data_IF_302512677201
#
_entry.id   IF_302512677201
#
_cell.length_a   1.000
_cell.length_b   1.000
_cell.length_c   1.000
_cell.angle_alpha   90.00
_cell.angle_beta   90.00
_cell.angle_gamma   90.00
#
_symmetry.space_group_name_H-M   'P 1'
#
loop_
_entity.id
_entity.type
_entity.pdbx_description
1 polymer ?
#
# COMPACT_ATOMS: atom_id res chain seq x y z
N UNK A 1 5.97 -9.60 5.53
CA UNK A 1 6.83 -10.31 4.87
C UNK A 1 8.19 -10.16 5.64
N UNK A 2 8.58 -9.45 5.68
CA UNK A 2 9.93 -9.24 6.37
C UNK A 2 10.26 -9.91 7.68
N UNK A 3 9.10 -10.17 8.63
CA UNK A 3 9.22 -11.02 9.48
C UNK A 3 9.29 -12.64 9.54
N UNK A 4 8.28 -12.71 8.50
CA UNK A 4 7.91 -14.25 8.37
C UNK A 4 9.09 -14.66 7.68
N UNK A 5 9.94 -14.08 7.05
CA UNK A 5 11.60 -14.57 6.23
C UNK A 5 12.52 -14.61 7.24
N UNK A 6 12.13 -13.80 8.15
CA UNK A 6 13.37 -13.45 9.45
C UNK A 6 12.98 -14.49 10.34
N UNK A 7 12.10 -15.21 10.72
CA UNK A 7 11.42 -16.20 11.74
C UNK A 7 11.68 -17.12 11.44
N UNK A 8 11.24 -17.75 9.81
CA UNK A 8 11.01 -19.25 9.33
C UNK A 8 12.19 -19.18 9.04
N UNK A 9 13.18 -18.95 8.59
CA UNK A 9 14.54 -18.70 8.12
C UNK A 9 14.55 -18.49 6.61
N UNK A 10 13.56 -18.48 5.85
CA UNK A 10 13.66 -18.20 4.76
C UNK A 10 14.43 -17.24 4.00
N UNK A 11 14.77 -17.19 2.48
CA UNK A 11 15.42 -16.75 2.03
C UNK A 11 14.44 -15.80 0.84
N UNK A 12 14.49 -14.26 0.18
CA UNK A 12 13.87 -13.83 -0.60
C UNK A 12 14.22 -14.58 -1.87
N UNK A 13 13.12 -15.39 -2.81
CA UNK A 13 13.63 -15.20 -4.26
C UNK A 13 14.69 -14.54 -4.96
N UNK A 14 15.90 -15.46 -5.21
CA UNK A 14 16.64 -14.95 -6.18
C UNK A 14 17.81 -14.05 -5.19
N UNK A 15 17.70 -14.16 -4.18
CA UNK A 15 18.05 -13.29 -2.93
C UNK A 15 18.06 -11.68 -3.22
N UNK A 16 17.10 -11.31 -3.76
CA UNK A 16 16.30 -10.02 -3.84
C UNK A 16 15.37 -9.24 -3.03
N UNK A 17 15.54 -8.30 -2.30
CA UNK A 17 14.22 -8.00 -2.20
C UNK A 17 12.99 -7.54 -2.68
N UNK A 18 13.27 -7.53 -3.78
CA UNK A 18 11.95 -7.14 -5.06
C UNK A 18 11.60 -8.44 -5.07
N UNK A 19 11.70 -9.29 -4.68
CA UNK A 19 11.21 -10.68 -5.07
C UNK A 19 10.21 -10.80 -3.67
N UNK A 20 10.01 -9.82 -2.99
CA UNK A 20 9.24 -10.41 -1.42
C UNK A 20 8.55 -10.97 -1.29
N UNK A 21 7.04 -10.40 -2.12
CA UNK A 21 5.88 -10.93 -2.53
C UNK A 21 5.89 -12.74 -2.82
N UNK A 22 7.46 -13.59 -3.11
CA UNK A 22 7.51 -14.21 -3.66
C UNK A 22 7.56 -15.86 -2.53
N UNK A 23 8.13 -14.97 -1.00
CA UNK A 23 7.37 -15.40 0.35
C UNK A 23 6.05 -16.08 0.56
N UNK A 24 5.43 -15.51 0.09
CA UNK A 24 4.03 -16.19 0.52
C UNK A 24 4.00 -17.86 -0.50
N UNK A 25 4.89 -18.27 -1.01
CA UNK A 25 4.67 -19.38 -1.96
C UNK A 25 5.28 -20.67 -1.17
N UNK A 26 5.98 -20.27 0.14
CA UNK A 26 6.37 -21.24 1.56
C UNK A 26 5.07 -21.64 1.55
N UNK A 27 5.01 -22.67 1.79
CA UNK A 27 4.01 -23.67 2.37
C UNK A 27 3.38 -23.25 3.62
N UNK A 28 4.23 -22.81 4.66
CA UNK A 28 4.21 -22.09 6.18
C UNK A 28 3.44 -20.77 6.15
N UNK A 29 3.35 -20.39 5.29
CA UNK A 29 2.59 -18.68 5.05
C UNK A 29 1.64 -18.70 5.87
N UNK A 30 0.73 -19.52 5.53
CA UNK A 30 -0.58 -19.49 6.61
C UNK A 30 -0.34 -19.62 7.85
N UNK A 31 0.26 -20.60 8.59
CA UNK A 31 0.62 -20.91 9.77
C UNK A 31 1.19 -19.89 10.31
N UNK A 32 2.42 -19.22 9.73
CA UNK A 32 3.08 -18.02 10.35
C UNK A 32 2.03 -17.15 10.49
N UNK A 33 1.16 -16.25 9.50
CA UNK A 33 0.38 -15.47 9.81
C UNK A 33 -0.67 -15.58 10.83
N UNK A 34 -1.00 -17.20 11.22
CA UNK A 34 -2.25 -17.29 12.55
C UNK A 34 -1.28 -16.99 13.86
N UNK A 35 -0.23 -17.86 13.80
CA UNK A 35 1.04 -17.60 14.71
C UNK A 35 1.46 -15.64 14.88
N UNK A 36 1.40 -15.02 14.18
CA UNK A 36 1.59 -13.27 14.33
C UNK A 36 0.57 -12.78 14.76
N UNK A 37 -0.53 -12.97 14.44
CA UNK A 37 -1.70 -12.54 14.76
C UNK A 37 -2.20 -12.58 15.96
N UNK A 38 -2.01 -14.33 16.83
CA UNK A 38 -2.40 -15.00 18.37
C UNK A 38 -1.17 -14.37 19.21
N UNK A 39 0.02 -13.94 18.66
CA UNK A 39 1.13 -13.22 19.87
C UNK A 39 1.43 -12.07 19.65
N UNK A 40 1.32 -11.48 18.37
CA UNK A 40 1.82 -10.28 18.34
C UNK A 40 0.83 -9.30 18.27
N UNK A 41 -0.78 -9.41 17.72
CA UNK A 41 -1.90 -8.44 17.57
C UNK A 41 -2.83 -8.83 18.86
N UNK A 42 -2.56 -9.93 19.59
CA UNK A 42 -3.37 -10.45 20.73
C UNK A 42 -3.74 -9.26 21.54
N UNK A 43 -3.00 -8.28 21.99
CA UNK A 43 -3.34 -7.34 22.92
C UNK A 43 -4.08 -6.29 22.58
N UNK A 44 -4.36 -6.27 21.23
CA UNK A 44 -5.43 -5.36 20.33
C UNK A 44 -6.94 -5.88 19.79
N UNK A 45 -7.02 -7.39 19.88
CA UNK A 45 -7.98 -8.37 19.12
C UNK A 45 -8.65 -7.78 20.33
N UNK A 46 -10.05 -7.53 19.88
CA UNK A 46 -11.62 -7.34 20.53
C UNK A 46 -11.86 -6.23 21.17
N UNK A 47 -10.14 -5.04 20.77
CA UNK A 47 -10.53 -3.67 21.53
C UNK A 47 -11.50 -2.90 20.96
N UNK A 48 -12.32 -2.05 21.61
CA UNK A 48 -13.55 -1.62 20.07
C UNK A 48 -12.81 -0.31 20.00
N UNK A 49 -11.83 0.35 20.49
CA UNK A 49 -11.08 1.16 20.00
C UNK A 49 -9.97 0.57 18.69
N UNK A 50 -10.05 -0.22 18.18
CA UNK A 50 -9.05 -0.52 16.98
C UNK A 50 -9.76 -0.57 16.18
N UNK A 51 -9.40 0.00 15.05
CA UNK A 51 -10.56 -0.20 14.03
C UNK A 51 -10.32 -1.27 12.65
N UNK A 52 -9.22 -1.62 12.72
CA UNK A 52 -8.51 -2.88 12.16
C UNK A 52 -7.01 -3.10 11.93
N UNK A 53 -6.17 -3.41 11.25
CA UNK A 53 -4.98 -3.74 10.74
C UNK A 53 -4.55 -3.64 9.20
N UNK A 54 -3.45 -2.87 9.11
CA UNK A 54 -2.54 -3.14 8.24
C UNK A 54 -1.70 -4.41 8.20
N UNK A 55 -1.39 -4.96 7.13
CA UNK A 55 -0.52 -5.86 7.13
C UNK A 55 1.15 -5.67 6.82
N UNK A 56 1.22 -4.93 6.03
CA UNK A 56 2.83 -5.03 5.11
C UNK A 56 2.15 -3.25 4.67
N UNK A 57 3.51 -2.02 4.54
CA UNK A 57 3.30 -1.40 4.04
C UNK A 57 3.94 -1.55 2.13
N UNK A 58 2.98 -0.83 1.59
CA UNK A 58 3.43 -0.39 -0.21
C UNK A 58 4.73 -1.61 -0.70
N UNK A 59 4.03 -2.99 -0.70
CA UNK A 59 4.40 -4.62 -1.30
C UNK A 59 4.54 -4.01 -2.33
N UNK A 60 6.05 -4.63 -3.38
CA UNK A 60 6.26 -4.38 -4.53
C UNK A 60 5.44 -5.96 -5.29
N UNK A 61 4.32 -5.66 -5.71
CA UNK A 61 3.68 -6.85 -6.74
C UNK A 61 4.37 -6.64 -7.99
N UNK A 62 4.71 -5.39 -8.25
CA UNK A 62 5.01 -4.91 -9.75
C UNK A 62 5.59 -3.95 -10.33
N UNK A 63 6.19 -3.47 -11.19
CA UNK A 63 6.31 -1.86 -11.38
C UNK A 63 6.46 -2.35 -13.01
N UNK A 64 6.33 -0.90 -13.61
CA UNK A 64 6.10 -0.41 -14.84
C UNK A 64 7.51 -1.19 -15.54
N UNK A 65 8.74 -1.04 -14.69
CA UNK A 65 10.04 -1.63 -15.28
C UNK A 65 10.29 -2.74 -15.13
N UNK A 66 9.69 -3.25 -13.83
CA UNK A 66 10.12 -4.53 -13.90
C UNK A 66 8.87 -5.66 -13.10
N UNK A 67 8.37 -6.35 -14.09
CA UNK A 67 7.40 -7.32 -14.16
C UNK A 67 7.70 -8.59 -13.14
N UNK A 68 6.96 -8.47 -12.12
CA UNK A 68 6.78 -9.77 -11.04
C UNK A 68 7.80 -11.13 -12.14
N UNK A 69 6.56 -11.18 -12.83
CA UNK A 69 6.44 -12.93 -13.94
C UNK A 69 7.44 -12.74 -14.03
N UNK A 70 8.40 -12.11 -14.85
CA UNK A 70 10.17 -11.78 -15.44
C UNK A 70 10.48 -12.16 -14.58
N UNK A 71 10.52 -11.32 -13.54
CA UNK A 71 12.18 -11.66 -12.25
C UNK A 71 12.02 -13.20 -11.70
N UNK A 72 10.85 -13.78 -11.90
CA UNK A 72 10.48 -15.16 -11.49
C UNK A 72 10.98 -16.44 -12.42
N UNK A 73 10.93 -15.50 -13.97
CA UNK A 73 10.99 -16.28 -14.65
C UNK A 73 12.71 -16.60 -14.74
N UNK A 74 13.27 -15.30 -14.78
CA UNK A 74 14.77 -15.17 -14.60
C UNK A 74 15.41 -15.89 -13.96
N UNK A 75 14.91 -16.39 -12.75
CA UNK A 75 16.09 -16.72 -11.62
C UNK A 75 16.65 -18.31 -11.79
N UNK A 76 18.24 -17.97 -11.73
CA UNK A 76 19.04 -18.70 -12.07
C UNK A 76 18.88 -20.07 -11.64
N UNK A 77 18.18 -20.23 -10.36
CA UNK A 77 17.85 -21.15 -9.54
C UNK A 77 16.47 -21.85 -9.77
N UNK A 78 16.32 -23.10 -10.80
CA UNK A 78 15.29 -23.31 -11.71
C UNK A 78 14.24 -24.24 -10.42
N UNK A 79 15.48 -24.74 -9.04
CA UNK A 79 14.39 -25.01 -8.06
C UNK A 79 13.65 -24.25 -7.15
N UNK A 80 14.03 -22.83 -6.91
CA UNK A 80 13.24 -21.54 -6.42
C UNK A 80 11.73 -21.90 -6.47
N UNK A 81 11.23 -21.58 -5.36
CA UNK A 81 9.55 -21.79 -4.97
C UNK A 81 8.90 -21.04 -6.01
N UNK A 82 9.16 -19.42 -6.16
CA UNK A 82 8.85 -17.97 -6.69
C UNK A 82 9.19 -18.68 -8.94
N UNK A 83 10.32 -19.62 -9.32
CA UNK A 83 10.42 -20.19 -10.50
C UNK A 83 9.16 -20.70 -10.67
N UNK A 84 9.12 -21.82 -9.91
CA UNK A 84 8.55 -23.26 -10.36
C UNK A 84 7.09 -22.57 -10.50
N UNK A 85 6.89 -21.36 -9.22
CA UNK A 85 5.40 -20.91 -9.56
C UNK A 85 5.29 -20.46 -10.89
N UNK A 86 5.73 -19.03 -11.41
CA UNK A 86 5.57 -18.56 -12.60
C UNK A 86 5.91 -19.84 -13.66
N UNK A 87 7.00 -20.23 -13.82
CA UNK A 87 6.82 -21.11 -14.84
C UNK A 87 5.57 -22.41 -15.32
N UNK A 88 4.98 -22.46 -14.15
CA UNK A 88 3.75 -23.19 -13.93
C UNK A 88 2.44 -22.90 -14.37
N UNK A 89 2.80 -21.48 -14.03
CA UNK A 89 1.40 -20.57 -14.20
C UNK A 89 1.45 -19.94 -15.78
N UNK A 90 3.10 -20.07 -16.35
CA UNK A 90 3.16 -19.52 -17.99
C UNK A 90 2.66 -20.95 -18.58
N UNK A 91 3.09 -22.50 -18.02
CA UNK A 91 2.38 -23.84 -18.86
C UNK A 91 0.88 -23.92 -18.54
N UNK A 92 0.34 -23.28 -17.73
CA UNK A 92 -1.33 -23.46 -17.57
C UNK A 92 -2.15 -22.36 -18.38
N UNK A 93 -1.42 -21.28 -18.71
CA UNK A 93 -1.22 -20.41 -20.04
C UNK A 93 -1.11 -20.77 -21.16
N UNK A 94 -0.43 -21.90 -21.25
CA UNK A 94 -0.09 -22.04 -22.96
C UNK A 94 0.52 -20.96 -23.13
N UNK A 95 1.72 -19.91 -22.71
CA UNK A 95 2.03 -18.89 -23.00
C UNK A 95 3.58 -19.35 -23.40
N UNK A 96 4.34 -18.39 -24.07
CA UNK A 96 5.43 -18.53 -24.44
C UNK A 96 6.81 -17.34 -24.20
N UNK A 97 5.67 -15.76 -23.98
CA UNK A 97 6.22 -14.66 -23.46
C UNK A 97 5.14 -13.91 -22.49
N UNK A 98 6.05 -13.05 -21.67
CA UNK A 98 4.85 -12.55 -20.60
C UNK A 98 4.33 -11.10 -21.39
N UNK A 99 3.23 -10.84 -21.16
CA UNK A 99 2.36 -9.88 -21.60
C UNK A 99 2.28 -8.87 -20.06
N UNK A 100 1.73 -8.17 -20.45
CA UNK A 100 1.66 -6.67 -19.21
C UNK A 100 0.46 -7.88 -18.24
N UNK A 101 -0.39 -8.54 -19.00
CA UNK A 101 -1.98 -8.83 -18.79
C UNK A 101 -2.06 -9.99 -17.76
N UNK A 102 -0.48 -11.19 -18.37
CA UNK A 102 -0.54 -12.42 -17.82
C UNK A 102 0.87 -12.16 -16.62
N UNK A 103 1.52 -10.91 -16.66
CA UNK A 103 1.91 -10.57 -15.51
C UNK A 103 0.99 -9.99 -14.56
N UNK A 104 -0.25 -9.26 -14.56
CA UNK A 104 -0.76 -8.62 -13.93
C UNK A 104 -1.86 -9.62 -13.26
N UNK A 105 -2.16 -11.13 -13.90
CA UNK A 105 -3.29 -11.91 -13.39
C UNK A 105 -1.88 -12.93 -12.53
N UNK A 106 -0.39 -12.98 -12.69
CA UNK A 106 -0.19 -13.83 -11.91
C UNK A 106 0.43 -12.75 -10.74
N UNK A 107 0.79 -11.87 -10.39
CA UNK A 107 0.69 -10.89 -9.73
C UNK A 107 -0.37 -10.86 -8.64
N UNK A 108 -1.45 -10.92 -9.51
CA UNK A 108 -2.97 -11.08 -8.62
C UNK A 108 -3.43 -12.21 -7.58
N UNK A 109 -2.35 -13.69 -8.77
CA UNK A 109 -2.52 -14.96 -7.85
C UNK A 109 -1.60 -14.40 -6.60
N UNK A 110 -0.53 -13.96 -6.51
CA UNK A 110 0.07 -14.43 -5.60
C UNK A 110 -0.79 -13.17 -4.68
N UNK A 111 -0.88 -12.08 -4.85
CA UNK A 111 -2.25 -10.94 -3.80
C UNK A 111 -3.01 -11.47 -3.18
N UNK A 112 -4.30 -12.91 -3.86
CA UNK A 112 -4.60 -13.71 -3.45
C UNK A 112 -4.28 -14.54 -2.14
N UNK A 113 -3.12 -14.92 -2.55
CA UNK A 113 -2.44 -16.02 -1.44
C UNK A 113 -2.11 -15.20 -0.39
N UNK A 114 -1.65 -14.02 0.28
CA UNK A 114 -0.77 -13.40 0.70
C UNK A 114 -2.06 -12.71 1.30
N UNK A 115 -3.29 -11.67 0.90
CA UNK A 115 -4.20 -11.55 1.39
C UNK A 115 -5.37 -12.40 2.23
N UNK A 116 -5.14 -13.28 1.76
CA UNK A 116 -6.39 -14.61 2.05
C UNK A 116 -5.68 -15.07 3.33
N UNK A 117 -4.24 -15.31 3.46
CA UNK A 117 -3.50 -15.67 4.64
C UNK A 117 -3.54 -15.02 5.77
N UNK A 118 -3.37 -13.83 5.59
CA UNK A 118 -3.65 -12.50 6.63
C UNK A 118 -5.32 -12.23 6.92
N UNK A 119 -6.34 -12.36 6.16
CA UNK A 119 -7.27 -12.34 6.51
C UNK A 119 -8.03 -13.35 7.24
N UNK A 120 -7.72 -14.71 6.52
CA UNK A 120 -8.26 -15.89 7.51
C UNK A 120 -7.60 -16.04 9.01
N UNK A 121 -6.42 -15.29 9.16
CA UNK A 121 -5.74 -15.42 10.45
C UNK A 121 -6.03 -14.28 11.22
N UNK A 122 -6.92 -12.90 10.73
CA UNK A 122 -7.26 -11.88 11.21
C UNK A 122 -8.60 -12.51 11.72
N UNK A 123 -9.56 -12.93 10.73
CA UNK A 123 -11.20 -13.43 11.12
C UNK A 123 -11.23 -14.58 12.02
N UNK A 124 -10.05 -15.75 11.98
CA UNK A 124 -10.63 -16.69 12.82
C UNK A 124 -9.73 -15.76 14.48
N UNK A 125 -9.19 -15.00 14.94
CA UNK A 125 -8.67 -14.46 15.94
C UNK A 125 -9.75 -13.64 16.32
N UNK A 126 -10.16 -12.60 15.39
CA UNK A 126 -11.42 -11.62 15.86
C UNK A 126 -12.34 -11.46 14.63
N UNK A 127 -13.33 -12.16 14.69
CA UNK A 127 -14.02 -12.08 13.47
C UNK A 127 -14.81 -10.39 12.88
N UNK A 128 -14.75 -9.60 14.14
CA UNK A 128 -15.27 -8.23 13.99
C UNK A 128 -14.27 -7.27 13.66
N UNK A 129 -12.98 -7.67 13.30
CA UNK A 129 -11.79 -6.73 12.83
C UNK A 129 -11.37 -6.49 11.80
N UNK A 130 -11.22 -5.84 11.46
CA UNK A 130 -11.21 -5.33 10.00
C UNK A 130 -9.73 -5.29 9.54
N UNK A 131 -9.57 -5.60 8.40
CA UNK A 131 -8.47 -6.26 7.60
C UNK A 131 -8.05 -4.73 6.37
N UNK A 132 -7.35 -4.20 6.50
CA UNK A 132 -7.04 -2.94 5.71
C UNK A 132 -6.28 -2.59 4.82
N UNK A 133 -5.58 -3.99 4.50
CA UNK A 133 -4.29 -4.41 3.89
C UNK A 133 -3.35 -4.04 4.17
N UNK A 134 -2.62 -3.12 2.43
CA UNK A 134 -1.31 -3.04 2.50
C UNK A 134 -0.52 -2.10 2.37
N UNK A 135 -1.96 -0.74 1.89
CA UNK A 135 -1.63 -0.09 1.73
C UNK A 135 -0.79 0.19 -0.17
N UNK A 136 -1.78 0.07 -0.70
CA UNK A 136 -0.98 -0.33 -2.07
C UNK A 136 -0.45 1.21 -2.56
N UNK A 137 0.64 1.16 -3.08
CA UNK A 137 1.70 2.09 -3.73
C UNK A 137 2.28 1.77 -5.34
N UNK A 138 2.92 3.42 -5.87
CA UNK A 138 3.40 3.09 -7.13
C UNK A 138 2.49 1.99 -8.30
N UNK A 139 3.04 0.80 -9.05
CA UNK A 139 2.11 0.30 -10.17
C UNK A 139 1.07 -0.64 -9.29
N UNK A 140 1.12 -1.35 -8.53
CA UNK A 140 0.05 -2.15 -8.25
C UNK A 140 -1.08 -1.38 -7.80
N UNK A 141 -1.64 -0.56 -7.42
CA UNK A 141 -2.64 0.43 -7.31
C UNK A 141 -3.10 0.43 -8.53
N UNK A 142 -2.87 0.12 -9.68
CA UNK A 142 -3.01 0.42 -11.01
C UNK A 142 -2.98 -0.97 -12.07
N UNK A 143 -3.02 -2.12 -11.26
CA UNK A 143 -2.76 -3.54 -11.90
C UNK A 143 -4.62 -4.13 -11.18
N UNK A 144 -5.23 -4.88 -12.59
CA UNK A 144 -6.63 -4.73 -11.93
C UNK A 144 -6.59 -6.23 -11.08
N UNK A 145 -5.48 -7.30 -11.07
CA UNK A 145 -6.10 -8.55 -10.43
C UNK A 145 -5.51 -8.12 -9.07
N UNK A 146 -4.22 -7.57 -8.96
CA UNK A 146 -4.06 -7.16 -7.31
C UNK A 146 -4.83 -6.39 -6.98
N UNK A 147 -6.01 -5.26 -7.13
CA UNK A 147 -7.31 -4.31 -6.51
C UNK A 147 -7.99 -5.42 -6.29
N UNK A 148 -8.48 -6.13 -7.25
CA UNK A 148 -9.84 -7.17 -7.25
C UNK A 148 -9.09 -8.23 -6.36
N UNK A 149 -8.23 -8.86 -6.16
CA UNK A 149 -7.65 -9.63 -4.80
C UNK A 149 -7.66 -8.52 -3.07
N UNK A 150 -7.12 -7.33 -3.32
CA UNK A 150 -7.25 -7.22 -2.12
C UNK A 150 -8.81 -6.51 -1.93
N UNK A 151 -9.53 -6.24 -2.65
CA UNK A 151 -10.86 -6.23 -2.27
C UNK A 151 -12.11 -7.74 -2.14
N UNK A 152 -11.10 -8.61 -2.66
CA UNK A 152 -12.00 -10.03 -2.18
C UNK A 152 -11.72 -10.44 -0.42
N UNK A 153 -9.96 -9.96 -0.19
CA UNK A 153 -9.58 -10.39 0.91
C UNK A 153 -10.25 -9.11 2.14
N UNK A 154 -9.63 -7.92 1.54
CA UNK A 154 -9.83 -6.82 2.82
C UNK A 154 -10.68 -6.34 2.93
N UNK A 155 -11.77 -5.55 3.96
CA UNK A 155 -12.67 -5.19 4.34
C UNK A 155 -12.86 -3.81 3.66
N UNK A 156 -11.57 -3.15 3.89
CA UNK A 156 -11.06 -1.82 2.63
C UNK A 156 -9.91 -2.03 2.26
N UNK A 157 -10.03 -1.39 1.44
CA UNK A 157 -8.27 -1.13 0.41
C UNK A 157 -8.03 -0.33 0.69
N UNK A 158 -6.54 -0.11 1.17
CA UNK A 158 -5.49 0.76 1.37
C UNK A 158 -5.13 1.53 0.18
N UNK A 159 -5.05 3.05 0.32
CA UNK A 159 -4.03 3.22 -1.53
C UNK A 159 -3.40 4.44 -0.80
N UNK A 160 -1.57 4.31 -0.88
CA UNK A 160 -1.23 5.56 -0.64
C UNK A 160 -0.66 6.37 -1.74
N UNK A 161 -1.44 7.74 -2.01
CA UNK A 161 -2.30 7.80 -3.39
C UNK A 161 -1.59 9.54 -3.07
N UNK A 162 -0.35 9.36 -3.70
CA UNK A 162 0.69 10.74 -3.99
C UNK A 162 0.99 11.12 -5.31
N UNK A 163 1.25 12.84 -5.38
CA UNK A 163 1.75 13.47 -6.61
C UNK A 163 0.12 13.31 -7.72
N UNK A 164 -0.86 13.61 -7.05
CA UNK A 164 -2.13 14.21 -7.90
C UNK A 164 -2.48 15.42 -7.04
N UNK A 165 -3.41 16.30 -8.49
CA UNK A 165 -3.76 17.77 -7.70
C UNK A 165 -5.05 17.13 -7.02
N UNK A 166 -6.33 16.43 -8.35
CA UNK A 166 -7.10 15.86 -7.80
C UNK A 166 -6.95 14.01 -7.83
N UNK A 167 -8.30 13.38 -7.30
CA UNK A 167 -8.10 11.78 -7.34
C UNK A 167 -8.60 11.28 -8.39
N UNK A 168 -8.42 12.16 -9.71
CA UNK A 168 -8.86 11.33 -10.97
C UNK A 168 -9.87 10.55 -11.14
N UNK A 169 -11.16 11.08 -10.58
CA UNK A 169 -12.49 10.49 -10.47
C UNK A 169 -12.55 9.31 -11.35
N UNK A 170 -12.98 9.84 -13.05
CA UNK A 170 -12.89 9.32 -13.92
C UNK A 170 -12.15 8.31 -14.76
N UNK A 171 -11.08 8.08 -14.25
CA UNK A 171 -9.48 7.03 -14.98
C UNK A 171 -9.75 6.31 -13.38
N UNK A 172 -8.75 6.53 -12.38
CA UNK A 172 -8.11 5.88 -11.19
C UNK A 172 -9.42 5.65 -10.35
N UNK A 173 -10.01 6.23 -9.69
CA UNK A 173 -10.81 5.90 -8.72
C UNK A 173 -12.08 5.23 -9.44
N UNK A 174 -12.72 5.48 -10.49
CA UNK A 174 -13.16 4.86 -11.50
C UNK A 174 -13.18 3.21 -11.42
N UNK A 175 -12.03 2.75 -12.10
CA UNK A 175 -11.53 1.58 -11.97
C UNK A 175 -11.31 0.77 -10.72
N UNK A 176 -10.66 1.54 -9.66
CA UNK A 176 -11.03 0.57 -8.46
C UNK A 176 -12.32 0.31 -8.01
N UNK A 177 -13.54 1.32 -8.46
CA UNK A 177 -14.71 0.78 -7.99
C UNK A 177 -15.49 -0.05 -9.06
N UNK A 178 -14.95 -0.47 -10.39
CA UNK A 178 -14.66 -1.18 -11.66
C UNK A 178 -14.69 -2.58 -11.03
N UNK A 179 -13.18 -2.92 -10.85
CA UNK A 179 -12.34 -4.15 -10.32
C UNK A 179 -12.90 -4.68 -8.99
N UNK A 180 -13.53 -3.92 -7.81
CA UNK A 180 -14.16 -4.33 -7.05
C UNK A 180 -15.05 -3.54 -6.30
N UNK A 181 -16.05 -4.30 -5.57
CA UNK A 181 -16.87 -3.47 -4.98
C UNK A 181 -16.97 -3.36 -3.13
N UNK A 182 -15.51 -3.31 -2.94
CA UNK A 182 -14.71 -3.05 -2.01
C UNK A 182 -14.36 -1.67 -1.60
N UNK A 183 -15.25 -0.67 -0.57
CA UNK A 183 -14.77 0.52 0.17
C UNK A 183 -13.17 0.74 -0.29
N UNK A 184 -12.60 1.73 -0.39
CA UNK A 184 -11.19 2.32 -0.14
C UNK A 184 -11.09 3.34 0.58
N UNK A 185 -9.81 3.46 1.08
CA UNK A 185 -9.27 4.61 2.01
C UNK A 185 -7.58 5.07 1.72
N UNK A 186 -7.77 6.14 0.98
CA UNK A 186 -6.29 7.13 1.20
C UNK A 186 -5.93 7.22 2.45
N UNK A 187 -4.95 6.35 2.35
CA UNK A 187 -4.11 6.07 3.60
C UNK A 187 -2.89 7.19 3.52
N UNK A 188 -1.97 8.04 2.15
CA UNK A 188 -1.40 8.72 2.37
C UNK A 188 -1.37 9.47 1.48
N UNK A 189 -1.26 10.95 1.07
CA UNK A 189 -0.73 12.07 0.52
C UNK A 189 -0.74 13.33 1.54
N UNK A 190 0.43 14.20 0.91
CA UNK A 190 0.58 15.36 0.95
C UNK A 190 1.34 16.12 -0.04
N UNK A 191 1.26 17.62 0.24
CA UNK A 191 1.81 18.13 -0.42
C UNK A 191 3.06 19.01 0.25
N UNK A 192 3.68 19.54 -0.47
CA UNK A 192 4.82 20.78 0.29
C UNK A 192 5.04 21.82 -0.12
N UNK A 193 5.30 22.79 1.04
CA UNK A 193 5.60 24.31 0.76
C UNK A 193 6.83 24.87 0.24
N UNK A 194 6.90 25.35 -0.66
CA UNK A 194 8.38 26.05 -1.04
C UNK A 194 9.00 26.86 0.00
N UNK A 195 7.57 27.64 0.98
CA UNK A 195 8.06 28.90 1.78
C UNK A 195 8.32 28.28 3.06
N UNK A 196 8.55 26.79 3.36
CA UNK A 196 8.86 26.46 4.69
C UNK A 196 10.43 25.85 5.22
N UNK A 197 11.02 26.69 4.59
CA UNK A 197 12.70 26.91 4.85
C UNK A 197 13.67 25.54 4.55
N UNK A 198 12.43 24.38 4.10
CA UNK A 198 13.13 22.84 4.25
C UNK A 198 13.71 22.46 2.67
N UNK A 199 14.19 22.09 2.40
CA UNK A 199 15.22 21.77 0.82
C UNK A 199 13.83 20.98 0.20
N UNK A 200 12.93 20.47 1.04
CA UNK A 200 12.17 19.56 0.14
C UNK A 200 12.30 18.65 -0.73
N UNK A 201 13.78 18.06 -0.49
CA UNK A 201 13.97 16.85 -1.84
C UNK A 201 13.88 15.88 -1.63
N UNK A 202 13.15 15.63 -0.31
CA UNK A 202 12.63 13.73 -0.13
C UNK A 202 11.01 13.39 -0.39
N UNK A 203 10.98 12.41 -0.63
CA UNK A 203 9.28 12.01 -0.59
C UNK A 203 8.20 12.29 -1.81
N UNK A 204 7.71 11.38 -1.72
CA UNK A 204 6.70 11.55 -3.34
C UNK A 204 5.30 12.39 -3.33
N UNK A 205 5.08 13.35 -2.83
CA UNK A 205 3.70 14.51 -2.51
C UNK A 205 4.91 15.92 -3.45
N UNK A 206 3.60 15.88 -4.29
CA UNK A 206 5.09 17.64 -5.00
C UNK A 206 4.97 18.27 -4.39
N UNK A 207 5.24 19.36 -4.80
CA UNK A 207 5.94 20.65 -4.12
C UNK A 207 4.57 22.03 -4.46
N UNK A 208 3.82 22.75 -3.70
CA UNK A 208 3.01 23.98 -4.57
C UNK A 208 3.87 25.38 -3.58
N UNK A 209 4.17 26.53 -4.04
CA UNK A 209 4.88 28.01 -3.86
C UNK A 209 4.65 28.52 -2.37
N UNK A 210 3.79 27.79 -1.81
CA UNK A 210 2.88 28.28 -0.37
C UNK A 210 2.57 27.66 0.87
N UNK A 211 2.23 27.31 1.75
CA UNK A 211 1.70 27.20 3.06
C UNK A 211 -0.49 27.29 2.94
N UNK A 212 -0.61 28.50 1.91
CA UNK A 212 -1.80 28.37 2.05
C UNK A 212 -2.14 27.52 0.69
N UNK A 213 -1.28 27.37 -0.74
CA UNK A 213 -1.37 26.29 -1.51
C UNK A 213 -1.52 24.91 -1.31
N UNK A 214 -0.65 24.55 -0.26
CA UNK A 214 -0.64 23.43 0.70
C UNK A 214 -2.25 23.26 1.11
N UNK A 215 -2.83 23.97 1.86
CA UNK A 215 -4.46 23.64 2.62
C UNK A 215 -5.08 23.85 0.98
N UNK A 216 -5.32 24.41 0.09
CA UNK A 216 -5.96 24.65 -1.16
C UNK A 216 -5.63 23.13 -1.97
N UNK A 217 -4.51 22.92 -1.78
CA UNK A 217 -4.33 21.22 -2.48
C UNK A 217 -4.82 20.09 -1.61
N UNK A 218 -4.94 19.73 -0.28
CA UNK A 218 -5.89 19.08 0.80
C UNK A 218 -7.15 19.38 0.36
N UNK A 219 -7.77 21.00 0.57
CA UNK A 219 -9.22 20.92 0.30
C UNK A 219 -9.69 20.53 -0.75
N UNK A 220 -8.87 20.46 -2.32
CA UNK A 220 -9.53 20.28 -3.58
C UNK A 220 -9.15 18.65 -3.46
N UNK A 221 -8.25 17.72 -2.79
CA UNK A 221 -8.04 16.36 -3.18
C UNK A 221 -9.18 16.05 -2.80
N UNK A 222 -9.35 16.29 -1.30
CA UNK A 222 -10.31 15.75 -0.25
C UNK A 222 -11.34 15.81 -0.38
N UNK A 223 -12.40 17.23 -1.22
CA UNK A 223 -13.45 17.16 -1.32
C UNK A 223 -13.94 16.46 -2.85
N UNK A 224 -12.93 16.21 -3.63
CA UNK A 224 -12.87 15.40 -4.76
C UNK A 224 -13.16 13.68 -4.34
N UNK A 225 -12.06 13.32 -3.53
CA UNK A 225 -12.50 12.08 -2.45
C UNK A 225 -14.16 11.94 -1.92
N UNK A 226 -14.99 13.16 -1.64
CA UNK A 226 -15.82 12.81 -0.98
C UNK A 226 -17.26 13.17 -2.11
N UNK A 227 -16.57 13.49 -3.30
CA UNK A 227 -17.48 12.93 -4.58
C UNK A 227 -17.11 11.21 -4.65
N UNK A 228 -16.34 10.65 -4.44
CA UNK A 228 -16.06 8.91 -4.78
C UNK A 228 -17.03 8.44 -4.05
N UNK A 229 -18.17 7.97 -4.27
CA UNK A 229 -18.88 7.14 -3.52
C UNK A 229 -18.06 5.71 -3.07
N UNK A 230 -17.35 5.55 -3.13
CA UNK A 230 -16.89 4.05 -2.61
C UNK A 230 -15.89 4.57 -1.48
N UNK A 231 -15.01 5.73 -1.81
CA UNK A 231 -13.99 6.36 -0.55
C UNK A 231 -14.83 6.60 0.80
N UNK A 232 -14.32 5.91 2.05
CA UNK A 232 -14.57 5.88 3.10
C UNK A 232 -13.62 6.67 4.07
N UNK A 233 -12.24 7.49 3.46
CA UNK A 233 -11.44 8.56 4.20
C UNK A 233 -10.33 8.32 3.87
N UNK A 234 -9.54 9.03 4.60
CA UNK A 234 -8.52 9.72 4.02
C UNK A 234 -7.35 10.10 5.19
N UNK A 235 -6.03 9.83 5.53
CA UNK A 235 -4.95 10.24 6.03
C UNK A 235 -4.03 11.45 5.59
N UNK A 236 -4.04 12.21 5.79
CA UNK A 236 -2.50 13.10 5.65
C UNK A 236 -0.91 12.56 5.98
N UNK A 237 -0.40 12.50 5.28
CA UNK A 237 1.39 11.96 5.70
C UNK A 237 2.18 13.11 5.84
N UNK A 238 2.56 13.79 6.99
CA UNK A 238 2.65 13.13 7.91
C UNK A 238 2.12 14.34 9.41
N UNK A 239 2.05 14.06 10.85
CA UNK A 239 1.90 14.50 11.92
C UNK A 239 2.52 15.79 11.71
N UNK A 240 4.49 15.34 11.66
CA UNK A 240 5.50 16.37 11.92
C UNK A 240 6.14 16.40 10.74
N UNK A 241 6.66 17.32 10.38
CA UNK A 241 7.77 17.83 9.17
C UNK A 241 9.15 16.68 9.03
N UNK A 242 9.25 15.98 8.52
CA UNK A 242 10.86 15.66 8.21
C UNK A 242 12.02 16.16 8.68
N UNK A 243 12.63 16.27 9.95
CA UNK A 243 14.02 16.93 9.93
C UNK A 243 15.13 16.58 9.14
N UNK A 244 15.05 15.81 8.49
CA UNK A 244 16.02 14.90 7.71
C UNK A 244 17.02 13.87 8.65
N UNK A 245 16.74 14.18 10.16
CA UNK A 245 17.34 13.05 10.81
C UNK A 245 16.60 11.62 10.72
N UNK A 246 15.55 11.29 9.75
CA UNK A 246 15.80 9.61 9.19
C UNK A 246 16.86 9.39 8.08
N UNK A 247 16.86 8.05 8.01
CA UNK A 247 17.42 7.67 6.79
C UNK A 247 17.87 8.78 5.79
N UNK A 248 17.41 9.47 5.80
CA UNK A 248 17.22 9.96 3.96
C UNK A 248 18.43 10.80 3.98
N UNK A 249 18.65 11.70 5.27
CA UNK A 249 19.23 13.04 5.62
C UNK A 249 18.50 14.43 4.62
N UNK A 250 17.24 14.34 4.19
CA UNK A 250 16.75 15.18 3.47
C UNK A 250 15.38 16.17 3.91
N UNK A 251 15.66 17.18 4.75
CA UNK A 251 14.38 17.36 5.42
C UNK A 251 13.20 18.07 4.19
N UNK A 252 11.94 17.82 4.98
CA UNK A 252 10.91 17.72 4.06
C UNK A 252 9.57 18.32 4.14
N UNK A 253 8.62 19.17 4.32
CA UNK A 253 7.43 19.84 4.64
C UNK A 253 6.47 19.23 4.54
N UNK A 254 6.19 18.19 4.83
CA UNK A 254 5.10 16.58 5.45
C UNK A 254 4.08 16.70 5.89
N UNK A 255 4.22 17.90 7.30
CA UNK A 255 3.74 17.64 8.59
C UNK A 255 2.71 18.81 8.03
N UNK A 256 1.33 18.07 9.34
CA UNK A 256 0.83 19.61 9.55
C UNK A 256 1.22 20.51 10.70
N UNK A 257 2.38 19.79 11.85
CA UNK A 257 3.26 20.58 12.32
C UNK A 257 4.60 20.44 11.62
N UNK A 258 5.24 21.79 12.51
CA UNK A 258 6.60 21.96 12.06
C UNK A 258 7.68 21.75 12.88
N UNK A 259 8.66 21.29 12.93
CA UNK A 259 9.49 20.89 13.21
C UNK A 259 10.04 21.43 15.01
N UNK A 260 9.12 22.44 15.23
CA UNK A 260 8.91 22.90 16.30
C UNK A 260 7.54 22.72 17.11
N UNK A 261 7.13 22.07 16.44
CA UNK A 261 5.59 21.60 16.95
C UNK A 261 4.32 22.75 16.58
N UNK A 262 4.56 23.70 15.92
CA UNK A 262 3.69 25.01 15.40
C UNK A 262 2.93 24.28 14.70
N UNK A 263 1.54 24.59 14.28
CA UNK A 263 0.82 23.68 13.41
C UNK A 263 0.80 25.00 12.39
N UNK A 264 0.64 24.43 11.05
CA UNK A 264 0.35 25.12 9.83
C UNK A 264 -0.68 26.10 9.86
N UNK A 265 -1.01 27.37 9.91
CA UNK A 265 -2.40 27.74 10.66
C UNK A 265 -3.82 27.34 8.78
N UNK A 266 -2.90 28.05 7.67
CA UNK A 266 -3.84 27.75 7.04
C UNK A 266 -4.48 25.81 6.36
N UNK A 267 -2.95 25.12 6.56
CA UNK A 267 -3.49 23.74 6.29
C UNK A 267 -4.68 23.22 7.83
N UNK A 268 -4.19 23.62 9.36
CA UNK A 268 -5.10 23.03 9.78
C UNK A 268 -6.52 23.51 9.73
N UNK A 269 -6.81 24.79 9.38
CA UNK A 269 -7.86 25.36 9.54
C UNK A 269 -8.71 24.95 8.07
N UNK A 270 -8.33 24.95 6.61
CA UNK A 270 -8.84 24.04 5.99
C UNK A 270 -8.94 22.60 5.64
N UNK A 271 -8.09 21.80 6.75
CA UNK A 271 -8.60 20.22 7.23
C UNK A 271 -9.85 20.05 8.14
N UNK A 272 -9.83 21.11 9.16
CA UNK A 272 -10.74 21.45 10.00
C UNK A 272 -12.08 21.79 9.20
N UNK A 273 -12.28 22.57 8.14
CA UNK A 273 -13.35 22.99 7.35
C UNK A 273 -13.95 22.00 6.32
N UNK A 274 -13.22 21.00 5.80
CA UNK A 274 -13.82 19.68 5.24
C UNK A 274 -14.00 19.04 6.11
N UNK A 275 -13.50 18.66 7.19
CA UNK A 275 -13.51 17.15 8.18
C UNK A 275 -14.91 17.51 9.34
N UNK A 276 -15.16 18.58 9.46
CA UNK A 276 -16.90 18.98 9.89
C UNK A 276 -17.47 19.84 9.40
#
# INVERSE_FOLDING_TARGET
LGQFRSQNGHTYPGNTSDNELGLVLYDDWADFCKKYVNTSLAPYLHDANVLGFFSDNEINFSSQNSRILDRFLALTDKTDVAYLAAKKFMDEKGATGVTDNLNSEFAGRLAEIYYKGVKDAIKEADPDMMYLGTRLHGTPKYMKDVVAAAGKYCDIISINYYSRWSPELDSYVKNWGEWTDAPFLVTEFYTKGQDSDLNNLSGAGFTVPTQNDRAYAYQHFTLGLLEAKNCVGWHWFKYQDDDGTDNSGKPANKGVYDNHYEMYPYLGKFMQEVNY
#
